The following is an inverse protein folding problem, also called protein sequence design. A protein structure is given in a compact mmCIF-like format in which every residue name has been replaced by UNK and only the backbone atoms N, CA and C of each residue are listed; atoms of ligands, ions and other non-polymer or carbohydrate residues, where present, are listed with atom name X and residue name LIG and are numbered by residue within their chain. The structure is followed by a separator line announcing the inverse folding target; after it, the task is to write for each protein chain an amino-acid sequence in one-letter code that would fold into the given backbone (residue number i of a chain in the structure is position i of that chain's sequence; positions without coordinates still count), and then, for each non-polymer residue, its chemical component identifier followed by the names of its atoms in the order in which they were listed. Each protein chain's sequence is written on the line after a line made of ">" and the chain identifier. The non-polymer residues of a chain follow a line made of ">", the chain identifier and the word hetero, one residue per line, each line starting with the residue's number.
data_IF_582678338312
#
_entry.id   IF_582678338312
#
_cell.length_a   1.000
_cell.length_b   1.000
_cell.length_c   1.000
_cell.angle_alpha   90.00
_cell.angle_beta   90.00
_cell.angle_gamma   90.00
#
_symmetry.space_group_name_H-M   'P 1'
#
loop_
_entity.id
_entity.type
_entity.pdbx_description
1 polymer ?
#
# COMPACT_ATOMS: atom_id res chain seq x y z
N UNK A 1 13.07 -14.58 31.73
CA UNK A 1 13.37 -13.89 30.36
C UNK A 1 11.82 -12.90 30.12
N UNK A 2 12.23 -11.99 30.15
CA UNK A 2 11.35 -10.77 29.74
C UNK A 2 11.16 -10.59 28.75
N UNK A 3 10.17 -10.37 28.26
CA UNK A 3 9.21 -10.34 26.89
C UNK A 3 8.70 -9.17 27.04
N UNK A 4 9.60 -7.86 25.70
CA UNK A 4 8.97 -6.53 25.95
C UNK A 4 7.71 -6.25 24.86
N UNK A 5 7.52 -7.22 23.83
CA UNK A 5 6.72 -6.97 23.05
C UNK A 5 5.59 -7.88 23.01
N UNK A 6 4.42 -8.27 22.76
CA UNK A 6 3.10 -8.64 22.82
C UNK A 6 2.24 -8.26 21.45
N UNK A 7 1.42 -8.99 20.87
CA UNK A 7 0.47 -9.00 19.68
C UNK A 7 -0.20 -10.10 19.59
N UNK A 8 -1.24 -9.43 18.56
CA UNK A 8 -1.96 -10.12 17.82
C UNK A 8 -1.73 -9.64 15.78
N UNK A 9 -1.57 -11.00 15.79
CA UNK A 9 -1.20 -11.09 14.13
C UNK A 9 -2.30 -11.95 12.96
N UNK A 10 -2.30 -10.69 12.14
CA UNK A 10 -3.27 -11.65 11.26
C UNK A 10 -4.92 -11.96 11.28
N UNK A 11 -5.23 -11.18 12.23
CA UNK A 11 -6.90 -11.39 12.64
C UNK A 11 -7.50 -10.61 11.40
N UNK A 12 -8.53 -11.39 10.90
CA UNK A 12 -9.40 -11.38 9.60
C UNK A 12 -10.60 -10.49 10.53
N UNK A 13 -11.10 -9.07 10.04
CA UNK A 13 -12.33 -8.72 10.17
C UNK A 13 -13.18 -7.54 8.83
N UNK A 14 -14.28 -7.58 8.70
CA UNK A 14 -14.93 -7.08 8.01
C UNK A 14 -14.77 -5.41 8.21
N UNK A 15 -14.72 -4.60 7.24
CA UNK A 15 -14.38 -3.17 7.69
C UNK A 15 -15.29 -2.66 6.57
N UNK A 16 -15.32 -1.06 6.84
CA UNK A 16 -16.18 -0.08 5.48
C UNK A 16 -15.18 1.16 5.57
N UNK A 17 -14.73 0.88 4.20
CA UNK A 17 -13.48 2.13 3.73
C UNK A 17 -14.11 2.74 2.89
N UNK A 18 -14.19 4.37 2.81
CA UNK A 18 -14.37 5.57 2.15
C UNK A 18 -13.80 5.55 0.86
N UNK A 19 -14.48 5.53 -0.33
CA UNK A 19 -13.84 6.07 -1.90
C UNK A 19 -13.72 7.49 -2.00
N UNK A 20 -13.12 7.63 -2.76
CA UNK A 20 -13.39 9.15 -3.32
C UNK A 20 -14.90 9.74 -3.71
N UNK A 21 -15.60 8.73 -4.64
CA UNK A 21 -16.54 8.93 -5.00
C UNK A 21 -17.62 9.04 -3.62
N UNK A 22 -17.55 8.91 -2.51
CA UNK A 22 -18.07 9.17 -1.50
C UNK A 22 -19.15 8.51 -0.66
N UNK A 23 -18.78 6.98 -2.15
CA UNK A 23 -19.30 5.70 -0.92
C UNK A 23 -18.51 5.09 -0.14
N UNK A 24 -19.11 4.33 0.44
CA UNK A 24 -18.49 2.96 1.09
C UNK A 24 -18.35 1.82 0.74
N UNK A 25 -17.37 0.95 0.38
CA UNK A 25 -16.26 -0.20 0.18
C UNK A 25 -16.42 -0.94 1.38
N UNK A 26 -17.25 -1.85 1.44
CA UNK A 26 -17.19 -3.40 2.53
C UNK A 26 -16.06 -3.87 2.35
N UNK A 27 -15.33 -4.07 2.82
CA UNK A 27 -14.11 -5.27 2.43
C UNK A 27 -13.80 -5.91 3.66
N UNK A 28 -12.54 -6.86 3.65
CA UNK A 28 -12.07 -7.64 4.80
C UNK A 28 -10.44 -7.06 5.08
N UNK A 29 -10.24 -6.86 6.08
CA UNK A 29 -9.20 -6.04 6.64
C UNK A 29 -8.16 -7.42 7.43
N UNK A 30 -7.24 -7.59 7.11
CA UNK A 30 -6.07 -7.96 8.02
C UNK A 30 -5.56 -7.19 8.62
N UNK A 31 -5.78 -7.25 10.57
CA UNK A 31 -5.41 -7.25 11.62
C UNK A 31 -4.29 -7.36 12.08
N UNK A 32 -2.95 -6.60 12.70
CA UNK A 32 -1.83 -6.81 13.63
C UNK A 32 -1.71 -5.68 14.29
N UNK A 33 -1.96 -5.60 16.01
CA UNK A 33 -1.38 -5.04 17.09
C UNK A 33 -0.59 -5.77 17.31
N UNK A 34 0.33 -4.54 17.78
CA UNK A 34 1.74 -4.93 18.89
C UNK A 34 2.04 -3.85 19.66
N UNK A 35 2.05 -4.32 20.95
CA UNK A 35 2.71 -3.26 22.01
C UNK A 35 3.74 -3.54 22.49
N UNK A 36 4.33 -2.44 22.85
CA UNK A 36 5.75 -2.82 23.79
C UNK A 36 5.51 -2.36 25.13
N UNK A 37 5.14 -3.16 26.00
CA UNK A 37 5.20 -2.99 27.91
C UNK A 37 6.18 -1.78 28.26
N UNK A 38 5.71 -1.48 29.27
CA UNK A 38 6.84 -0.84 30.59
C UNK A 38 7.52 -1.58 31.29
N UNK A 39 6.52 -2.82 31.48
CA UNK A 39 7.25 -3.96 32.89
C UNK A 39 6.76 -5.47 32.18
N UNK A 40 7.40 -6.42 32.12
CA UNK A 40 7.82 -7.84 31.68
C UNK A 40 6.72 -8.65 32.21
N UNK A 41 5.61 -8.37 33.27
CA UNK A 41 4.86 -9.30 33.15
C UNK A 41 3.35 -9.07 33.56
N UNK A 42 2.52 -8.42 32.40
CA UNK A 42 1.19 -8.45 32.30
C UNK A 42 0.33 -9.63 32.24
N UNK A 43 -0.52 -10.38 32.95
CA UNK A 43 -1.08 -11.25 33.00
C UNK A 43 -2.41 -10.63 31.80
N UNK A 44 -2.96 -11.77 30.99
CA UNK A 44 -3.89 -10.94 29.68
C UNK A 44 -3.78 -9.79 29.20
N UNK A 45 -3.11 -9.63 28.18
CA UNK A 45 -2.73 -9.01 27.53
C UNK A 45 -3.48 -9.48 25.83
N UNK A 46 -3.94 -10.31 25.73
CA UNK A 46 -4.32 -11.05 24.54
C UNK A 46 -5.85 -10.68 24.51
N UNK A 47 -6.05 -10.93 26.21
CA UNK A 47 -7.73 -10.49 26.48
C UNK A 47 -8.37 -8.93 26.55
N UNK A 48 -6.86 -8.24 26.87
CA UNK A 48 -6.70 -6.95 26.53
C UNK A 48 -6.99 -6.58 25.35
N UNK A 49 -6.28 -7.07 23.96
CA UNK A 49 -6.54 -6.61 22.70
C UNK A 49 -7.66 -7.19 22.31
N UNK A 50 -7.74 -8.46 22.70
CA UNK A 50 -9.32 -8.91 21.80
C UNK A 50 -10.64 -7.84 22.47
N UNK A 51 -10.47 -7.70 24.02
CA UNK A 51 -11.89 -6.79 24.52
C UNK A 51 -12.16 -5.39 23.69
N UNK A 52 -11.19 -4.86 23.75
CA UNK A 52 -10.88 -3.32 22.82
C UNK A 52 -11.00 -3.85 21.18
N UNK A 53 -10.66 -4.60 20.81
CA UNK A 53 -10.91 -4.91 19.43
C UNK A 53 -12.52 -4.78 19.13
N UNK A 54 -13.12 -5.94 20.15
CA UNK A 54 -14.49 -6.12 19.95
C UNK A 54 -15.80 -5.32 20.15
N UNK A 55 -15.14 -3.97 20.86
CA UNK A 55 -15.85 -2.96 20.60
C UNK A 55 -15.88 -2.03 19.74
N UNK A 56 -15.24 -2.61 18.54
CA UNK A 56 -15.41 -1.68 17.66
C UNK A 56 -15.43 -2.91 16.12
N UNK A 57 -15.75 -3.73 16.95
CA UNK A 57 -16.20 -4.31 15.60
C UNK A 57 -17.60 -4.13 14.39
N UNK A 58 -17.15 -3.68 13.43
CA UNK A 58 -18.41 -2.77 13.00
C UNK A 58 -18.48 -1.30 12.47
N UNK A 59 -17.23 -0.62 13.25
CA UNK A 59 -17.23 0.70 12.93
C UNK A 59 -15.38 1.01 12.47
N UNK A 60 -14.97 0.09 12.53
CA UNK A 60 -13.06 0.17 11.76
C UNK A 60 -13.29 0.97 10.66
N UNK A 61 -12.62 2.17 11.18
CA UNK A 61 -12.08 3.01 9.57
C UNK A 61 -11.17 3.87 10.35
N UNK A 62 -10.43 4.85 9.52
CA UNK A 62 -9.50 5.75 9.71
C UNK A 62 -9.77 6.73 11.05
N UNK A 63 -11.24 6.87 11.28
CA UNK A 63 -11.55 7.92 12.60
C UNK A 63 -11.55 6.94 13.76
N UNK A 64 -11.65 5.98 13.75
CA UNK A 64 -11.58 4.87 14.87
C UNK A 64 -10.57 4.47 15.16
N UNK A 65 -9.05 4.66 14.47
CA UNK A 65 -7.88 4.10 14.31
C UNK A 65 -7.44 4.96 15.60
N UNK A 66 -7.10 6.05 15.73
CA UNK A 66 -6.67 6.91 16.85
C UNK A 66 -7.01 6.43 18.40
N UNK A 67 -8.51 6.19 17.82
CA UNK A 67 -9.31 5.73 19.55
C UNK A 67 -8.85 4.79 19.66
N UNK A 68 -8.70 3.46 19.15
CA UNK A 68 -8.95 2.06 19.40
C UNK A 68 -6.79 2.46 20.05
N UNK A 69 -5.99 2.77 19.30
CA UNK A 69 -4.44 2.91 19.37
C UNK A 69 -4.37 3.30 21.04
N UNK A 70 -5.37 4.73 21.70
CA UNK A 70 -5.38 5.37 22.47
C UNK A 70 -5.64 4.27 23.61
N UNK A 71 -6.91 3.48 23.28
CA UNK A 71 -7.45 2.88 24.43
C UNK A 71 -6.49 1.21 24.77
N UNK A 72 -6.24 0.81 23.52
CA UNK A 72 -4.60 -0.16 23.93
C UNK A 72 -3.70 0.14 24.45
N UNK A 73 -2.70 2.06 24.65
CA UNK A 73 -2.17 1.84 25.38
C UNK A 73 -2.71 2.08 26.43
N UNK A 74 -3.20 2.29 26.90
CA UNK A 74 -4.13 2.66 28.06
C UNK A 74 -4.39 1.37 28.79
N UNK A 75 -5.08 0.31 27.96
CA UNK A 75 -5.62 -0.46 28.63
C UNK A 75 -4.40 -1.88 29.08
N UNK A 76 -3.12 -1.48 28.21
CA UNK A 76 -2.30 -2.38 28.18
C UNK A 76 -1.31 -1.81 28.91
N UNK A 77 -1.33 -0.50 29.34
CA UNK A 77 -0.34 0.49 30.18
C UNK A 77 1.05 0.11 29.21
N UNK A 78 1.32 0.63 28.04
CA UNK A 78 2.37 -0.37 27.10
C UNK A 78 2.97 1.35 26.92
N UNK A 79 4.48 1.14 26.64
CA UNK A 79 5.12 2.48 26.52
C UNK A 79 4.95 2.64 25.02
N UNK A 80 4.69 1.71 23.80
CA UNK A 80 4.47 2.30 22.64
C UNK A 80 3.20 1.13 21.94
N UNK A 81 2.40 1.38 20.75
CA UNK A 81 1.40 0.20 20.84
C UNK A 81 1.19 0.58 18.92
N UNK A 82 1.27 -0.18 18.28
CA UNK A 82 0.99 -0.19 16.79
C UNK A 82 0.04 -0.79 16.49
N UNK A 83 -1.00 -0.64 15.61
CA UNK A 83 -1.81 -1.16 14.77
C UNK A 83 -1.66 -0.77 13.38
N UNK A 84 -2.02 -1.94 12.46
CA UNK A 84 -2.11 -2.32 11.10
C UNK A 84 -3.25 -2.56 10.80
N UNK A 85 -3.58 -2.26 9.40
CA UNK A 85 -4.92 -2.54 8.93
C UNK A 85 -4.56 -2.61 7.40
N UNK A 86 -4.43 -4.02 6.97
CA UNK A 86 -4.44 -4.56 5.51
C UNK A 86 -5.27 -4.33 5.08
N UNK A 87 -5.99 -4.29 3.64
CA UNK A 87 -7.29 -5.06 3.22
C UNK A 87 -7.24 -4.56 1.87
N UNK A 88 -7.86 -5.27 0.80
CA UNK A 88 -7.80 -5.27 -0.65
C UNK A 88 -8.17 -3.76 -0.37
N UNK A 89 -8.85 -2.85 -1.73
CA UNK A 89 -9.12 -1.91 -1.92
C UNK A 89 -9.67 -1.85 -4.15
N UNK A 90 -10.84 -1.50 -4.00
CA UNK A 90 -11.23 -1.82 -5.44
C UNK A 90 -11.49 -0.26 -5.82
N UNK A 91 -11.26 -0.33 -7.18
CA UNK A 91 -11.40 0.84 -8.38
C UNK A 91 -11.99 -0.02 -9.31
N UNK A 92 -13.21 1.04 -9.96
CA UNK A 92 -13.70 0.34 -11.16
C UNK A 92 -12.92 1.34 -12.17
N UNK A 93 -12.39 0.34 -13.35
CA UNK A 93 -11.20 1.03 -14.17
C UNK A 93 -12.70 0.85 -15.51
N UNK A 94 -12.10 1.73 -16.26
CA UNK A 94 -12.30 1.19 -17.60
C UNK A 94 -11.18 1.35 -18.19
N UNK A 95 -11.33 0.11 -19.54
CA UNK A 95 -9.90 -0.35 -20.38
C UNK A 95 -9.98 0.52 -21.48
N UNK A 96 -8.64 0.90 -22.02
CA UNK A 96 -8.87 2.45 -22.45
C UNK A 96 -8.88 2.41 -24.06
N UNK A 97 -9.14 1.24 -24.88
CA UNK A 97 -9.82 1.43 -25.85
C UNK A 97 -11.59 0.85 -26.38
N UNK A 98 -12.14 -0.15 -25.41
CA UNK A 98 -13.50 -0.72 -25.26
C UNK A 98 -14.00 0.06 -24.37
N UNK A 99 -13.11 0.87 -23.07
CA UNK A 99 -14.10 1.14 -21.91
C UNK A 99 -14.58 0.02 -21.19
N UNK A 100 -14.81 -1.16 -21.63
CA UNK A 100 -14.76 -2.39 -20.58
C UNK A 100 -14.69 -1.71 -19.50
N UNK A 101 -15.70 -1.95 -17.98
CA UNK A 101 -15.61 -2.22 -17.30
C UNK A 101 -15.22 -3.34 -16.30
N UNK A 102 -14.59 -2.61 -15.77
CA UNK A 102 -13.80 -3.65 -13.83
C UNK A 102 -13.49 -3.58 -13.15
N UNK A 103 -13.45 -3.97 -11.96
CA UNK A 103 -12.95 -4.13 -10.55
C UNK A 103 -11.44 -4.03 -10.55
N UNK A 104 -10.91 -3.24 -10.39
CA UNK A 104 -9.47 -3.72 -10.60
C UNK A 104 -9.14 -3.49 -8.67
N UNK A 105 -8.61 -4.57 -8.30
CA UNK A 105 -7.57 -4.54 -6.95
C UNK A 105 -6.41 -4.26 -6.50
N UNK A 106 -5.95 -3.25 -5.45
CA UNK A 106 -5.35 -3.11 -5.05
C UNK A 106 -5.25 -3.30 -3.61
N UNK A 107 -3.45 -3.25 -2.61
CA UNK A 107 -3.81 -3.40 -1.59
C UNK A 107 -3.15 -2.10 -0.53
N UNK A 108 -4.20 -1.56 0.26
CA UNK A 108 -3.96 -0.82 0.99
C UNK A 108 -3.69 -0.92 2.63
N UNK A 109 -2.67 -0.33 3.45
CA UNK A 109 -2.43 -0.28 4.30
C UNK A 109 -3.05 0.65 5.35
N UNK A 110 -3.38 0.66 6.50
CA UNK A 110 -3.40 2.09 7.57
C UNK A 110 -2.24 1.28 8.51
N UNK A 111 -1.13 1.97 8.99
CA UNK A 111 -0.40 1.74 9.91
C UNK A 111 -0.20 2.81 11.08
N UNK A 112 -1.16 2.79 12.04
CA UNK A 112 -0.75 4.13 12.94
C UNK A 112 0.06 3.48 14.51
N UNK A 113 0.29 4.27 14.93
CA UNK A 113 1.23 3.94 16.32
C UNK A 113 0.66 5.62 17.28
N UNK A 114 1.23 5.28 18.64
CA UNK A 114 1.15 6.15 19.89
C UNK A 114 2.63 6.20 20.51
N UNK A 115 2.98 6.70 21.32
CA UNK A 115 3.71 6.56 22.12
C UNK A 115 5.41 6.75 21.50
N UNK A 116 6.41 6.13 21.50
CA UNK A 116 7.67 6.33 21.21
C UNK A 116 7.70 5.69 19.47
N UNK A 117 6.62 5.59 19.05
CA UNK A 117 6.27 5.01 17.87
C UNK A 117 5.07 5.54 16.78
N UNK A 118 5.17 6.98 17.68
CA UNK A 118 3.77 7.80 16.79
C UNK A 118 3.82 7.90 15.75
N UNK A 119 2.55 8.43 15.16
CA UNK A 119 2.62 8.35 13.93
C UNK A 119 1.54 7.76 12.91
N UNK A 120 0.79 7.88 11.52
CA UNK A 120 -0.21 7.72 11.19
C UNK A 120 0.69 7.06 9.58
N UNK A 121 0.57 5.80 8.63
CA UNK A 121 1.59 5.85 7.53
C UNK A 121 0.06 5.19 6.56
N UNK A 122 -0.20 6.15 5.47
CA UNK A 122 -0.86 5.05 4.44
C UNK A 122 0.18 4.34 3.62
N UNK A 123 -0.48 3.50 3.54
CA UNK A 123 0.60 2.79 2.36
C UNK A 123 -0.32 2.03 1.29
N UNK A 124 0.10 1.92 0.20
CA UNK A 124 -0.64 1.07 -1.12
C UNK A 124 0.12 0.77 -2.07
N UNK A 125 0.11 -0.52 -2.20
CA UNK A 125 0.75 -1.48 -2.92
C UNK A 125 -0.07 -1.73 -4.46
N UNK A 126 0.50 -1.30 -5.66
CA UNK A 126 -0.09 -1.24 -7.20
C UNK A 126 0.29 -2.30 -7.91
N UNK A 127 -0.18 -2.98 -8.63
CA UNK A 127 0.76 -3.36 -9.69
C UNK A 127 0.71 -3.01 -11.28
N UNK A 128 1.43 -2.67 -11.10
CA UNK A 128 1.81 -2.33 -12.72
C UNK A 128 2.83 -3.22 -13.77
N UNK A 129 2.65 -3.08 -15.10
CA UNK A 129 3.61 -3.45 -15.73
C UNK A 129 4.85 -2.20 -15.96
N UNK A 130 6.22 -3.25 -15.99
CA UNK A 130 7.42 -2.83 -16.43
C UNK A 130 8.00 -3.48 -18.01
N UNK A 131 8.30 -2.33 -18.55
CA UNK A 131 9.13 -3.15 -19.76
C UNK A 131 10.73 -2.57 -20.16
N UNK A 132 11.46 -4.02 -20.50
CA UNK A 132 12.97 -3.53 -20.36
C UNK A 132 13.43 -3.17 -21.17
N UNK A 133 13.82 -1.23 -21.15
CA UNK A 133 14.57 -0.88 -21.78
C UNK A 133 15.87 -1.66 -22.66
N UNK A 134 16.48 -2.45 -21.79
CA UNK A 134 17.95 -2.77 -22.22
C UNK A 134 17.04 -3.79 -23.38
N UNK A 135 15.93 -4.41 -22.82
CA UNK A 135 15.79 -6.14 -23.76
C UNK A 135 15.54 -5.39 -25.14
N UNK A 136 14.66 -4.05 -25.30
CA UNK A 136 14.06 -3.40 -26.02
C UNK A 136 15.09 -3.13 -27.24
N UNK A 137 16.09 -2.67 -26.67
CA UNK A 137 17.73 -1.48 -27.54
C UNK A 137 18.17 -3.19 -28.28
N UNK A 138 18.42 -4.11 -27.45
CA UNK A 138 19.35 -5.48 -28.10
C UNK A 138 18.40 -6.31 -28.66
N UNK A 139 17.00 -6.38 -28.96
CA UNK A 139 16.74 -7.07 -29.68
C UNK A 139 16.28 -6.74 -31.46
N UNK A 140 16.32 -7.71 -32.07
CA UNK A 140 15.54 -7.61 -33.36
C UNK A 140 14.04 -7.27 -33.66
N UNK A 141 13.70 -7.61 -32.49
CA UNK A 141 11.80 -7.76 -32.06
C UNK A 141 11.45 -8.13 -30.73
N UNK A 142 10.45 -7.40 -30.32
CA UNK A 142 9.86 -7.30 -28.99
C UNK A 142 10.75 -7.09 -27.54
N UNK A 143 10.39 -7.27 -26.25
CA UNK A 143 11.06 -6.83 -25.42
C UNK A 143 10.42 -7.21 -24.02
N UNK A 144 11.29 -8.24 -23.22
CA UNK A 144 10.90 -8.68 -22.18
C UNK A 144 9.81 -7.75 -21.07
N UNK A 145 9.04 -8.09 -20.57
CA UNK A 145 8.31 -7.33 -20.20
C UNK A 145 7.79 -8.62 -18.67
N UNK A 146 7.32 -8.00 -17.78
CA UNK A 146 6.74 -8.21 -16.22
C UNK A 146 5.65 -7.61 -15.27
N UNK A 147 5.16 -7.98 -14.51
CA UNK A 147 4.30 -7.85 -13.40
C UNK A 147 5.02 -7.05 -12.29
N UNK A 148 5.19 -5.96 -12.25
CA UNK A 148 6.23 -5.08 -10.49
C UNK A 148 4.82 -4.55 -10.09
N UNK A 149 5.32 -4.74 -8.79
CA UNK A 149 4.38 -4.37 -7.72
C UNK A 149 5.14 -2.81 -7.08
N UNK A 150 4.64 -1.87 -7.06
CA UNK A 150 5.50 -0.61 -6.60
C UNK A 150 4.10 -0.37 -4.69
N UNK A 151 5.41 -0.07 -4.10
CA UNK A 151 4.47 -0.16 -2.83
C UNK A 151 4.95 1.47 -2.52
N UNK A 152 4.14 2.54 -2.12
CA UNK A 152 4.44 3.97 -1.76
C UNK A 152 3.69 4.22 -0.60
N UNK A 153 4.26 4.19 1.23
CA UNK A 153 4.07 4.68 2.38
C UNK A 153 3.80 6.09 2.03
N UNK A 154 3.50 6.82 3.11
CA UNK A 154 2.97 8.46 3.00
C UNK A 154 2.74 8.62 4.40
N UNK A 155 3.22 9.21 4.89
CA UNK A 155 2.49 10.72 6.15
C UNK A 155 2.31 11.90 5.30
N UNK A 156 1.61 12.06 6.15
CA UNK A 156 0.86 13.74 5.07
C UNK A 156 -0.23 14.52 6.37
N UNK A 157 0.18 15.76 6.06
CA UNK A 157 -0.55 16.70 7.17
C UNK A 157 -1.66 16.69 7.02
N UNK A 158 -2.75 17.02 5.65
CA UNK A 158 -4.00 16.91 5.63
C UNK A 158 -4.69 15.57 4.94
N UNK A 159 -5.72 15.09 4.92
CA UNK A 159 -6.41 14.43 4.52
C UNK A 159 -5.94 13.80 2.83
N UNK A 160 -5.20 12.66 2.38
CA UNK A 160 -5.22 12.06 0.95
C UNK A 160 -5.91 11.12 0.97
N UNK A 161 -6.53 10.87 0.02
CA UNK A 161 -6.73 9.64 -0.68
C UNK A 161 -6.22 8.63 -1.35
N UNK A 162 -6.38 7.35 -0.96
CA UNK A 162 -5.66 5.80 -1.77
C UNK A 162 -5.54 6.18 -3.14
N UNK A 163 -6.48 6.61 -3.43
CA UNK A 163 -6.73 6.92 -5.04
C UNK A 163 -5.78 7.70 -5.71
N UNK A 164 -5.30 8.84 -4.79
CA UNK A 164 -4.40 10.06 -5.74
C UNK A 164 -3.46 9.60 -5.78
N UNK A 165 -2.64 8.45 -4.66
CA UNK A 165 -1.73 7.74 -4.36
C UNK A 165 -1.31 6.84 -5.88
N UNK A 166 -2.33 5.66 -5.70
CA UNK A 166 -2.55 4.96 -6.87
C UNK A 166 -2.64 5.23 -8.20
N UNK A 167 -3.28 6.92 -8.82
CA UNK A 167 -3.22 6.83 -9.99
C UNK A 167 -1.83 7.76 -9.85
N UNK A 168 -0.82 8.21 -8.80
CA UNK A 168 0.34 8.71 -9.46
C UNK A 168 1.12 7.56 -9.65
N UNK A 169 1.27 6.50 -8.95
CA UNK A 169 2.09 5.21 -9.07
C UNK A 169 1.81 4.38 -10.61
N UNK A 170 0.39 4.40 -10.78
CA UNK A 170 -0.02 4.22 -12.09
C UNK A 170 0.30 5.11 -13.62
N UNK A 171 0.65 5.81 -13.32
CA UNK A 171 1.34 7.42 -14.36
C UNK A 171 2.99 7.26 -14.32
N UNK A 172 3.84 6.37 -13.38
CA UNK A 172 4.97 6.31 -13.28
C UNK A 172 5.49 4.98 -13.75
N UNK A 173 4.65 4.26 -14.22
CA UNK A 173 5.35 2.59 -14.90
C UNK A 173 5.07 2.87 -16.06
N UNK A 174 5.72 1.64 -17.06
CA UNK A 174 5.67 1.69 -18.34
C UNK A 174 4.49 1.52 -19.04
N UNK A 175 3.38 0.76 -18.15
CA UNK A 175 1.88 0.72 -18.52
C UNK A 175 0.95 0.26 -16.87
N UNK A 176 0.02 0.69 -16.82
CA UNK A 176 -0.90 0.46 -15.64
C UNK A 176 -1.33 -1.09 -16.09
N UNK A 177 -1.83 -1.65 -14.94
CA UNK A 177 -2.80 -2.69 -15.43
C UNK A 177 -4.33 -2.40 -15.51
N UNK A 178 -4.86 -3.78 -16.18
CA UNK A 178 -6.39 -3.62 -15.86
C UNK A 178 -6.89 -5.35 -15.63
N UNK A 179 -7.96 -5.31 -14.78
CA UNK A 179 -8.32 -6.66 -14.81
C UNK A 179 -8.85 -7.32 -15.44
N UNK A 180 -9.59 -6.74 -17.10
CA UNK A 180 -10.16 -6.87 -18.21
C UNK A 180 -9.93 -6.50 -19.48
N UNK A 181 -9.39 -7.00 -20.64
CA UNK A 181 -9.31 -6.40 -21.55
C UNK A 181 -9.98 -6.92 -22.74
N UNK A 182 -10.13 -5.98 -23.74
CA UNK A 182 -11.01 -7.10 -24.77
C UNK A 182 -9.43 -6.31 -25.81
N UNK A 183 -9.41 -7.74 -27.47
CA UNK A 183 -8.24 -7.01 -28.28
C UNK A 183 -7.87 -5.97 -28.47
N UNK A 184 -8.51 -4.89 -29.10
CA UNK A 184 -8.30 -3.42 -29.07
C UNK A 184 -7.37 -3.29 -27.62
N UNK A 185 -8.31 -3.32 -26.28
CA UNK A 185 -7.42 -2.70 -25.42
C UNK A 185 -5.95 -3.81 -25.14
N UNK A 186 -5.60 -4.61 -25.46
CA UNK A 186 -4.72 -5.78 -25.39
C UNK A 186 -3.29 -5.26 -26.23
N UNK A 187 -3.92 -4.92 -27.57
CA UNK A 187 -3.19 -3.98 -28.25
C UNK A 187 -2.72 -2.84 -27.69
N UNK A 188 -3.32 -1.81 -27.14
CA UNK A 188 -3.17 -0.79 -26.85
C UNK A 188 -1.75 -0.28 -25.78
N UNK A 189 -2.42 -1.44 -24.57
CA UNK A 189 -1.66 -1.32 -23.53
C UNK A 189 -0.14 -1.89 -23.84
N UNK A 190 -0.02 -3.10 -24.61
CA UNK A 190 1.23 -3.74 -25.25
C UNK A 190 2.10 -2.82 -25.76
N UNK A 191 1.52 -1.92 -27.20
CA UNK A 191 2.54 -1.30 -27.39
C UNK A 191 2.42 0.26 -26.63
N UNK A 192 1.54 1.04 -25.91
CA UNK A 192 2.00 1.92 -24.78
C UNK A 192 3.24 1.27 -23.66
N UNK A 193 3.12 0.35 -23.12
CA UNK A 193 4.70 -0.66 -22.31
C UNK A 193 5.74 -0.74 -23.04
N UNK A 194 5.44 -0.81 -25.04
CA UNK A 194 6.61 -1.17 -25.71
C UNK A 194 7.13 0.43 -25.83
N UNK A 195 6.59 1.42 -25.95
CA UNK A 195 7.17 2.57 -26.57
C UNK A 195 7.42 3.70 -25.20
N UNK A 196 7.26 2.85 -23.72
CA UNK A 196 7.62 3.78 -22.64
C UNK A 196 8.13 2.48 -22.04
N UNK A 197 9.33 2.12 -22.24
CA UNK A 197 10.18 0.83 -21.13
C UNK A 197 11.08 1.36 -20.07
N UNK A 198 10.94 1.28 -18.93
CA UNK A 198 11.37 1.35 -17.54
C UNK A 198 12.30 0.55 -16.75
N UNK A 199 13.18 1.11 -16.49
CA UNK A 199 14.06 0.26 -15.51
C UNK A 199 13.21 0.37 -13.85
N UNK A 200 13.47 -0.55 -12.73
CA UNK A 200 13.01 -0.32 -11.82
C UNK A 200 13.04 1.04 -11.03
N UNK A 201 14.57 1.73 -11.42
CA UNK A 201 15.31 2.74 -10.91
C UNK A 201 14.43 4.07 -11.74
N UNK A 202 14.15 3.43 -12.31
CA UNK A 202 13.25 4.92 -13.58
C UNK A 202 11.82 4.64 -12.94
N UNK A 203 11.49 3.95 -12.46
CA UNK A 203 9.78 4.16 -11.89
C UNK A 203 9.80 4.63 -10.41
N UNK A 204 10.79 4.09 -9.68
CA UNK A 204 10.91 4.69 -8.18
C UNK A 204 11.09 6.41 -8.36
N UNK A 205 12.03 6.68 -9.06
CA UNK A 205 12.17 8.26 -9.31
C UNK A 205 11.18 8.52 -9.67
N UNK A 206 10.42 8.27 -11.03
CA UNK A 206 8.88 9.18 -11.13
C UNK A 206 8.19 9.07 -10.03
N UNK A 207 8.27 8.25 -9.42
CA UNK A 207 6.99 7.96 -8.06
C UNK A 207 7.56 8.98 -7.03
N UNK A 208 8.62 9.14 -7.00
CA UNK A 208 9.65 10.11 -5.54
C UNK A 208 9.29 11.53 -6.07
N UNK A 209 9.62 11.82 -7.37
CA UNK A 209 9.40 12.94 -8.13
C UNK A 209 8.27 14.00 -7.90
N UNK A 210 7.28 12.23 -8.26
CA UNK A 210 5.18 13.23 -8.14
C UNK A 210 5.28 12.86 -6.30
N UNK A 211 5.97 12.37 -6.19
CA UNK A 211 5.24 12.05 -4.53
C UNK A 211 5.88 13.65 -3.41
N UNK A 212 7.14 14.09 -3.97
CA UNK A 212 7.75 15.17 -3.45
C UNK A 212 6.95 16.69 -3.92
N UNK A 213 6.53 16.56 -4.91
CA UNK A 213 5.52 17.47 -5.64
C UNK A 213 4.42 17.52 -5.10
N UNK A 214 3.80 16.71 -4.01
CA UNK A 214 3.11 17.28 -3.10
C UNK A 214 2.96 17.93 -1.95
N UNK A 215 3.03 18.91 -1.68
CA UNK A 215 2.14 19.78 -0.41
C UNK A 215 2.03 19.35 0.30
N UNK A 216 1.09 17.66 0.65
CA UNK A 216 0.39 17.35 2.00
C UNK A 216 1.16 15.81 2.25
N UNK A 217 2.35 15.62 1.28
CA UNK A 217 3.37 14.21 1.48
C UNK A 217 4.45 14.68 2.31
N UNK A 218 4.30 14.50 3.79
CA UNK A 218 5.64 14.83 4.98
C UNK A 218 6.49 14.36 4.37
N UNK A 219 6.05 13.11 4.66
CA UNK A 219 7.52 11.90 4.29
C UNK A 219 6.73 10.66 3.41
N UNK A 220 7.78 10.48 2.71
CA UNK A 220 7.37 9.31 1.73
C UNK A 220 8.51 8.25 2.07
N UNK A 221 8.39 6.63 1.38
CA UNK A 221 8.87 5.58 0.82
C UNK A 221 8.36 5.04 -0.11
N UNK A 222 9.25 4.49 -1.32
CA UNK A 222 8.52 4.31 -2.25
C UNK A 222 9.74 2.73 -2.65
N UNK A 223 8.79 1.79 -2.74
CA UNK A 223 10.02 0.18 -3.35
C UNK A 223 9.13 0.22 -4.32
N UNK A 224 10.27 -0.49 -5.55
CA UNK A 224 9.40 -1.19 -6.67
C UNK A 224 10.36 -2.02 -7.05
N UNK A 225 9.03 -3.92 -6.76
CA UNK A 225 10.03 -4.90 -7.22
C UNK A 225 9.27 -5.14 -8.15
N UNK A 226 10.18 -5.54 -8.82
CA UNK A 226 9.99 -5.86 -10.19
C UNK A 226 10.11 -7.81 -10.60
N UNK A 227 9.03 -8.87 -10.79
CA UNK A 227 8.95 -9.68 -11.12
C UNK A 227 9.33 -10.37 -11.99
N UNK A 228 11.08 -10.74 -12.43
CA UNK A 228 11.61 -11.09 -13.31
C UNK A 228 10.92 -12.15 -14.36
N UNK A 229 10.44 -11.55 -15.38
CA UNK A 229 9.57 -13.00 -16.90
C UNK A 229 10.85 -13.53 -16.93
N UNK A 230 12.71 -13.62 -16.62
CA UNK A 230 13.62 -14.62 -17.59
C UNK A 230 14.15 -14.64 -16.79
N UNK A 231 14.53 -14.41 -15.19
CA UNK A 231 15.46 -14.72 -13.76
C UNK A 231 14.57 -14.80 -12.95
N UNK A 232 14.99 -16.12 -11.84
CA UNK A 232 14.42 -16.41 -10.98
C UNK A 232 14.78 -16.05 -9.31
N UNK A 233 14.18 -14.59 -9.53
CA UNK A 233 14.46 -13.32 -8.66
C UNK A 233 14.03 -11.69 -9.25
N UNK A 234 14.19 -11.33 -8.32
CA UNK A 234 13.30 -9.96 -8.62
C UNK A 234 14.45 -9.04 -8.78
N UNK A 235 13.88 -7.93 -9.81
CA UNK A 235 14.81 -6.32 -9.88
C UNK A 235 14.09 -5.52 -8.52
N UNK A 236 14.58 -5.20 -8.07
CA UNK A 236 14.38 -4.21 -7.34
C UNK A 236 14.97 -2.27 -6.77
N UNK A 237 14.21 -1.74 -6.74
CA UNK A 237 14.80 -0.30 -5.96
C UNK A 237 13.71 0.22 -4.94
N UNK A 238 14.55 0.97 -4.04
CA UNK A 238 14.17 1.61 -2.87
C UNK A 238 14.45 3.35 -2.98
N UNK A 239 13.64 4.01 -2.17
CA UNK A 239 14.00 5.52 -1.77
C UNK A 239 13.02 5.82 -0.57
N UNK A 240 13.85 6.46 0.33
CA UNK A 240 13.36 7.52 0.91
C UNK A 240 13.35 8.80 1.12
N UNK A 241 12.59 9.61 1.50
CA UNK A 241 12.23 10.71 1.39
C UNK A 241 13.45 11.46 2.23
N UNK A 242 13.81 11.23 3.33
CA UNK A 242 14.75 11.20 4.59
C UNK A 242 15.94 11.32 3.65
N UNK A 243 16.30 10.54 3.08
CA UNK A 243 17.56 10.32 1.72
C UNK A 243 18.10 11.18 1.01
N UNK A 244 16.93 11.99 0.21
CA UNK A 244 16.58 13.00 -0.81
C UNK A 244 16.51 14.44 -0.19
N UNK A 245 16.03 14.69 0.76
CA UNK A 245 16.22 15.87 1.22
C UNK A 245 17.35 16.61 1.50
#
# INVERSE_FOLDING_TARGET
>A
MHIRTVGLKGLKAPVKVKERSGKLQNTIATISMQAHLLESNKDNCVETFTSILNNYLGELSVTSFRTILAHLKDGLQAKSVRLEMAFPYFLDKKAPVSHTHSLMEYTCTFSGGVGEDEGFILSVIVPVTTLCPCSKEISAGGAHNQRAEVTLNVKFRNFIWAEDLIELIEKSASCEVYALLKRPDEKFVTEKAFNNPMFVEDVVRKVAVSALADPNITWFSAGVESFESIHKHSAYAYVDSDEVR
#
